data_IF_121013815913
#
_entry.id   IF_121013815913
#
_cell.length_a   1.000
_cell.length_b   1.000
_cell.length_c   1.000
_cell.angle_alpha   90.00
_cell.angle_beta   90.00
_cell.angle_gamma   90.00
#
_symmetry.space_group_name_H-M   'P 1'
#
loop_
_entity.id
_entity.type
_entity.pdbx_description
1 polymer ?
#
# COMPACT_ATOMS: atom_id res chain seq x y z
N UNK A 1 -23.34 24.08 15.03
CA UNK A 1 -24.60 23.40 15.15
C UNK A 1 -25.19 23.12 13.69
N UNK A 2 -25.76 24.23 12.42
CA UNK A 2 -26.69 23.02 11.32
C UNK A 2 -25.03 23.31 10.31
N UNK A 3 -23.97 23.80 10.23
CA UNK A 3 -22.62 23.45 9.52
C UNK A 3 -21.92 22.21 9.71
N UNK A 4 -21.84 21.97 11.36
CA UNK A 4 -20.98 21.24 11.91
C UNK A 4 -21.87 19.80 11.83
N UNK A 5 -23.25 19.57 11.73
CA UNK A 5 -23.98 18.29 11.17
C UNK A 5 -23.67 17.75 9.48
N UNK A 6 -23.58 18.88 8.72
CA UNK A 6 -23.66 18.66 7.16
C UNK A 6 -22.25 18.15 7.43
N UNK A 7 -20.95 18.81 7.80
CA UNK A 7 -19.72 18.27 8.02
C UNK A 7 -19.86 17.02 8.24
N UNK A 8 -20.31 16.51 9.43
CA UNK A 8 -20.30 15.17 9.86
C UNK A 8 -20.81 14.43 8.68
N UNK A 9 -21.93 14.50 8.25
CA UNK A 9 -22.69 13.42 7.20
C UNK A 9 -21.56 13.34 6.14
N UNK A 10 -21.25 14.59 5.47
CA UNK A 10 -20.23 14.27 4.31
C UNK A 10 -19.12 13.32 4.46
N UNK A 11 -18.38 13.95 5.64
CA UNK A 11 -17.52 13.06 6.30
C UNK A 11 -17.68 11.32 6.53
N UNK A 12 -18.83 10.59 7.09
CA UNK A 12 -19.38 9.81 7.00
C UNK A 12 -20.10 9.14 5.78
N UNK A 13 -20.05 10.15 4.56
CA UNK A 13 -20.71 9.61 3.45
C UNK A 13 -19.40 9.10 2.37
N UNK A 14 -18.05 9.93 2.96
CA UNK A 14 -17.10 10.20 2.04
C UNK A 14 -16.18 8.88 2.61
N UNK A 15 -16.39 8.21 4.33
CA UNK A 15 -15.79 6.99 4.29
C UNK A 15 -16.40 5.84 3.56
N UNK A 16 -17.75 5.88 4.24
CA UNK A 16 -18.19 4.66 3.09
C UNK A 16 -17.81 4.57 1.91
N UNK A 17 -18.01 5.82 1.53
CA UNK A 17 -18.04 5.87 -0.52
C UNK A 17 -16.55 5.32 -0.66
N UNK A 18 -15.22 5.55 0.13
CA UNK A 18 -13.89 4.71 0.22
C UNK A 18 -13.53 3.54 0.42
N UNK A 19 -15.05 3.28 1.78
CA UNK A 19 -14.95 1.15 1.77
C UNK A 19 -15.75 0.62 0.74
N UNK A 20 -17.08 1.32 -0.09
CA UNK A 20 -17.25 0.39 -1.08
C UNK A 20 -16.03 0.53 -2.15
N UNK A 21 -15.34 1.48 -2.27
CA UNK A 21 -14.17 1.39 -3.40
C UNK A 21 -13.37 0.30 -2.97
N UNK A 22 -12.88 0.14 -1.95
CA UNK A 22 -11.72 -0.33 -1.12
C UNK A 22 -12.46 -1.73 -1.74
N UNK A 23 -13.61 -2.45 -1.05
CA UNK A 23 -14.54 -3.23 -1.57
C UNK A 23 -14.39 -3.60 -3.44
N UNK A 24 -14.86 -3.09 -4.04
CA UNK A 24 -15.10 -3.14 -5.72
C UNK A 24 -13.81 -3.52 -5.54
N UNK A 25 -12.44 -3.22 -5.54
CA UNK A 25 -11.21 -3.40 -5.61
C UNK A 25 -10.56 -4.59 -5.53
N UNK A 26 -11.05 -5.19 -4.31
CA UNK A 26 -10.64 -6.64 -3.66
C UNK A 26 -11.40 -7.60 -4.53
N UNK A 27 -12.53 -7.33 -4.81
CA UNK A 27 -13.87 -8.18 -5.89
C UNK A 27 -13.23 -8.08 -6.87
N UNK A 28 -12.56 -7.20 -7.78
CA UNK A 28 -12.16 -7.13 -9.46
C UNK A 28 -10.83 -7.96 -8.91
N UNK A 29 -9.86 -8.21 -7.76
CA UNK A 29 -8.96 -9.19 -7.74
C UNK A 29 -9.30 -10.80 -7.59
N UNK A 30 -10.28 -10.79 -6.44
CA UNK A 30 -10.94 -12.29 -6.72
C UNK A 30 -11.60 -12.20 -8.03
N UNK A 31 -12.27 -11.71 -8.68
CA UNK A 31 -13.13 -11.99 -9.93
C UNK A 31 -11.66 -11.99 -11.07
N UNK A 32 -10.68 -11.40 -10.51
CA UNK A 32 -9.63 -11.48 -11.42
C UNK A 32 -8.65 -13.30 -11.86
N UNK A 33 -8.89 -13.46 -10.41
CA UNK A 33 -8.21 -15.09 -10.33
C UNK A 33 -9.14 -15.75 -10.13
N UNK A 34 -10.43 -16.14 -10.07
CA UNK A 34 -11.30 -16.79 -9.76
C UNK A 34 -12.65 -17.00 -10.85
N UNK A 35 -12.76 -16.17 -11.73
CA UNK A 35 -13.35 -15.67 -13.04
C UNK A 35 -13.06 -15.04 -13.70
N UNK A 36 -12.38 -15.34 -14.52
CA UNK A 36 -11.02 -14.66 -15.62
C UNK A 36 -12.24 -14.55 -16.80
N UNK A 37 -13.42 -15.28 -16.63
CA UNK A 37 -14.29 -15.61 -18.20
C UNK A 37 -15.12 -13.56 -18.33
N UNK A 38 -14.96 -14.10 -17.06
CA UNK A 38 -16.25 -12.42 -16.89
C UNK A 38 -15.49 -11.32 -16.29
N UNK A 39 -14.67 -11.58 -16.16
CA UNK A 39 -13.29 -10.40 -15.65
C UNK A 39 -13.20 -9.25 -17.01
N UNK A 40 -13.33 -7.77 -16.37
CA UNK A 40 -12.89 -7.04 -17.53
C UNK A 40 -12.08 -6.31 -16.94
N UNK A 41 -11.17 -6.07 -17.79
CA UNK A 41 -9.89 -4.63 -17.22
C UNK A 41 -10.54 -3.45 -16.98
N UNK A 42 -10.21 -2.91 -15.65
CA UNK A 42 -10.66 -1.64 -15.21
C UNK A 42 -9.30 -1.13 -14.69
N UNK A 43 -9.11 -0.09 -15.48
CA UNK A 43 -7.73 0.82 -15.51
C UNK A 43 -8.23 1.58 -14.25
N UNK A 44 -9.00 2.53 -13.66
CA UNK A 44 -9.48 2.75 -12.30
C UNK A 44 -9.23 1.76 -11.03
N UNK A 45 -9.58 0.85 -11.32
CA UNK A 45 -9.32 -0.10 -10.32
C UNK A 45 -7.77 -0.65 -10.25
N UNK A 46 -7.08 -0.48 -11.09
CA UNK A 46 -5.95 -1.15 -11.40
C UNK A 46 -5.06 0.12 -10.72
N UNK A 47 -5.05 1.64 -10.76
CA UNK A 47 -4.93 2.65 -10.43
C UNK A 47 -5.04 2.42 -8.93
N UNK A 48 -5.82 2.14 -8.38
CA UNK A 48 -6.50 2.51 -6.57
C UNK A 48 -5.73 1.35 -6.37
N UNK A 49 -5.34 0.23 -6.93
CA UNK A 49 -4.49 -0.90 -6.46
C UNK A 49 -3.31 -0.57 -6.29
N UNK A 50 -2.57 -0.08 -7.47
CA UNK A 50 -1.15 0.62 -7.55
C UNK A 50 -1.01 1.22 -6.51
N UNK A 51 -1.78 2.27 -6.31
CA UNK A 51 -1.65 3.33 -5.47
C UNK A 51 -1.63 3.37 -3.85
N UNK A 52 -2.46 2.03 -3.47
CA UNK A 52 -2.27 1.65 -2.25
C UNK A 52 -2.01 -0.11 -1.97
N UNK A 53 -0.94 -0.16 -2.83
CA UNK A 53 -0.42 -1.01 -2.55
C UNK A 53 -0.25 -2.54 -1.49
N UNK A 54 0.71 -0.71 -0.67
CA UNK A 54 1.71 -1.37 0.46
C UNK A 54 0.65 -1.07 1.63
N UNK A 55 -0.34 -0.55 1.66
CA UNK A 55 -1.73 -0.52 2.89
C UNK A 55 -1.93 -1.58 3.44
N UNK A 56 -1.68 -2.45 4.82
CA UNK A 56 -2.16 -3.61 4.78
C UNK A 56 -3.86 -3.38 5.43
N UNK A 57 -4.05 -2.18 5.54
CA UNK A 57 -5.60 -1.48 6.09
C UNK A 57 -6.64 -1.28 4.53
N UNK A 58 -6.22 -0.62 3.84
CA UNK A 58 -6.67 -0.74 2.13
C UNK A 58 -6.51 -1.99 1.48
N UNK A 59 -5.68 -2.92 1.18
CA UNK A 59 -5.39 -4.23 0.96
C UNK A 59 -5.17 -5.14 1.86
N UNK A 60 -6.14 -5.95 2.44
CA UNK A 60 -5.86 -6.79 3.16
C UNK A 60 -4.42 -8.06 3.37
N UNK A 61 -4.36 -8.42 4.00
CA UNK A 61 -2.61 -9.56 3.65
C UNK A 61 -3.76 -10.31 2.96
N UNK A 62 -4.65 -11.24 3.12
CA UNK A 62 -5.26 -12.29 2.44
C UNK A 62 -5.43 -12.28 0.65
N UNK A 63 -5.98 -10.82 0.69
CA UNK A 63 -5.54 -10.56 -1.11
C UNK A 63 -4.16 -9.70 -1.69
N UNK A 64 -3.31 -9.55 -0.36
CA UNK A 64 -1.96 -9.74 -1.29
C UNK A 64 -1.38 -10.62 -1.77
N UNK A 65 -1.22 -11.92 -2.15
CA UNK A 65 -0.62 -12.90 -2.75
C UNK A 65 -1.34 -12.88 -3.99
N UNK A 66 -2.77 -12.34 -4.37
CA UNK A 66 -3.24 -12.46 -5.55
C UNK A 66 -2.70 -11.26 -6.17
N UNK A 67 -2.65 -9.83 -5.96
CA UNK A 67 -2.50 -8.83 -6.02
C UNK A 67 -0.81 -8.91 -7.04
N UNK A 68 0.04 -9.31 -5.80
CA UNK A 68 1.18 -9.97 -6.43
C UNK A 68 1.11 -10.58 -8.08
N UNK A 69 0.03 -12.14 -7.84
CA UNK A 69 0.00 -12.30 -9.28
C UNK A 69 -0.54 -11.65 -10.46
N UNK A 70 -0.95 -10.70 -10.17
CA UNK A 70 -2.12 -9.42 -10.54
C UNK A 70 -0.98 -8.36 -11.57
N UNK A 71 -0.17 -8.42 -11.03
CA UNK A 71 0.98 -7.23 -11.12
C UNK A 71 2.01 -8.09 -11.94
N UNK A 72 2.81 -8.99 -11.57
CA UNK A 72 3.47 -10.20 -12.06
C UNK A 72 2.77 -10.54 -13.98
N UNK A 73 1.70 -10.52 -13.91
CA UNK A 73 0.90 -10.78 -15.29
C UNK A 73 0.26 -9.51 -15.94
N UNK A 74 0.58 -8.13 -15.58
CA UNK A 74 0.33 -6.96 -15.99
C UNK A 74 1.25 -6.49 -16.98
N UNK A 75 1.65 -6.22 -18.26
CA UNK A 75 1.99 -5.92 -18.89
C UNK A 75 2.10 -4.36 -19.43
N UNK A 76 3.30 -3.65 -19.54
CA UNK A 76 4.00 -2.25 -19.91
C UNK A 76 4.81 -1.54 -18.59
N UNK A 77 4.62 -0.24 -18.47
CA UNK A 77 5.72 -0.21 -17.62
C UNK A 77 5.08 0.37 -16.20
N UNK A 78 3.71 -0.68 -15.95
CA UNK A 78 3.21 -1.25 -14.52
C UNK A 78 4.60 -1.38 -13.72
N UNK A 79 5.26 -2.63 -14.34
CA UNK A 79 6.47 -3.45 -13.47
C UNK A 79 7.84 -2.23 -12.95
N UNK A 80 8.07 -1.74 -13.85
CA UNK A 80 8.94 -0.35 -13.44
C UNK A 80 8.56 0.55 -12.41
N UNK A 81 7.52 0.59 -12.53
CA UNK A 81 6.97 1.71 -11.48
C UNK A 81 6.77 0.75 -9.85
N UNK A 82 6.21 -0.17 -10.11
CA UNK A 82 6.25 -1.18 -8.60
C UNK A 82 7.72 -1.09 -8.52
N UNK A 83 8.49 -1.46 -9.21
CA UNK A 83 10.20 -1.73 -8.69
C UNK A 83 11.00 -0.08 -8.09
N UNK A 84 10.52 0.42 -8.76
CA UNK A 84 10.92 1.96 -8.50
C UNK A 84 10.42 2.23 -6.99
N UNK A 85 8.90 2.16 -6.81
CA UNK A 85 7.99 2.53 -5.70
C UNK A 85 8.83 1.37 -4.30
N UNK A 86 9.24 -0.09 -4.89
CA UNK A 86 9.55 -0.62 -3.72
C UNK A 86 11.05 -0.86 -3.17
N UNK A 87 11.54 -0.01 -4.30
CA UNK A 87 13.05 -0.08 -4.19
C UNK A 87 13.34 1.40 -2.91
N UNK A 88 12.43 2.17 -3.45
CA UNK A 88 12.37 3.45 -2.54
C UNK A 88 12.00 3.06 -1.07
N UNK A 89 11.67 2.27 -1.00
CA UNK A 89 10.83 2.08 0.82
C UNK A 89 11.67 1.04 1.08
N UNK A 90 12.45 0.53 0.46
CA UNK A 90 13.66 -0.80 1.07
C UNK A 90 15.15 0.45 1.46
N UNK A 91 15.31 1.38 0.67
CA UNK A 91 16.06 2.24 0.61
C UNK A 91 15.92 3.42 2.19
N UNK A 92 14.62 3.81 2.04
CA UNK A 92 14.14 4.27 3.00
C UNK A 92 14.33 4.09 4.77
N UNK A 93 13.84 2.49 4.75
CA UNK A 93 14.31 1.68 5.76
C UNK A 93 15.69 1.67 6.26
N UNK A 94 16.28 1.29 4.78
CA UNK A 94 18.29 1.22 5.17
C UNK A 94 18.61 2.04 5.88
N UNK A 95 18.05 3.33 5.10
CA UNK A 95 18.64 4.51 5.65
C UNK A 95 18.43 5.26 7.20
N UNK A 96 17.26 4.47 7.38
CA UNK A 96 16.81 4.90 9.03
C UNK A 96 17.36 3.87 9.50
N UNK A 97 17.91 2.45 9.83
CA UNK A 97 18.22 1.30 9.93
C UNK A 97 19.99 1.70 10.45
N UNK A 98 20.63 2.26 9.48
CA UNK A 98 21.90 2.46 8.84
C UNK A 98 22.09 3.97 9.88
N UNK A 99 20.82 4.58 10.11
CA UNK A 99 21.06 6.17 11.14
C UNK A 99 20.92 5.88 12.52
N UNK A 100 20.31 4.54 12.98
CA UNK A 100 20.02 4.70 14.43
C UNK A 100 21.52 3.73 15.19
N UNK A 101 21.89 2.86 14.04
CA UNK A 101 23.09 2.51 14.83
C UNK A 101 24.92 3.20 15.08
N UNK A 102 24.38 4.38 14.90
CA UNK A 102 25.76 5.50 15.08
C UNK A 102 25.36 6.21 16.20
N UNK A 103 24.28 5.97 17.20
CA UNK A 103 23.70 6.90 18.05
C UNK A 103 23.75 5.87 19.12
N UNK A 104 24.47 4.59 19.48
CA UNK A 104 24.35 3.56 20.11
C UNK A 104 25.11 4.02 21.52
N UNK A 105 25.05 4.74 22.20
CA UNK A 105 25.40 5.61 23.66
C UNK A 105 24.88 6.74 24.07
N UNK A 106 23.47 6.81 23.88
CA UNK A 106 22.75 7.17 25.41
C UNK A 106 21.68 6.75 25.46
N UNK A 107 20.93 6.00 26.43
CA UNK A 107 19.31 5.45 27.03
C UNK A 107 19.04 6.29 27.93
N UNK A 108 17.82 6.79 27.52
CA UNK A 108 17.02 7.38 28.61
C UNK A 108 16.81 9.38 27.87
N UNK A 109 15.21 9.31 27.44
CA UNK A 109 14.15 9.99 28.20
C UNK A 109 14.59 11.92 26.99
N UNK A 110 14.29 11.55 25.77
CA UNK A 110 13.36 13.29 25.53
C UNK A 110 12.44 13.29 25.05
N UNK A 111 11.40 14.00 24.46
CA UNK A 111 10.46 14.29 23.59
C UNK A 111 11.18 15.79 22.48
N UNK A 112 10.77 15.42 21.43
CA UNK A 112 10.83 16.55 20.57
C UNK A 112 12.76 16.99 20.04
N UNK A 113 12.47 15.83 18.79
CA UNK A 113 13.78 16.05 18.12
C UNK A 113 13.00 15.30 16.17
N UNK A 114 13.13 16.16 14.83
CA UNK A 114 12.49 15.64 14.01
C UNK A 114 11.96 14.39 14.05
N UNK A 115 10.80 13.99 13.90
CA UNK A 115 10.33 12.62 13.18
C UNK A 115 11.08 12.19 11.91
N UNK A 116 11.85 11.16 12.35
CA UNK A 116 12.16 10.29 11.31
C UNK A 116 11.21 8.91 11.65
N UNK A 117 10.23 9.38 11.35
CA UNK A 117 9.24 8.06 11.75
C UNK A 117 9.74 6.64 11.09
N UNK A 118 9.79 5.82 12.40
CA UNK A 118 10.17 4.45 12.12
C UNK A 118 9.47 3.93 10.45
N UNK A 119 9.94 3.72 9.43
CA UNK A 119 9.31 2.98 8.48
C UNK A 119 8.73 2.13 9.05
N UNK A 120 6.86 1.60 8.24
CA UNK A 120 6.46 0.83 8.43
C UNK A 120 6.77 -0.28 8.33
N UNK A 121 7.25 -1.68 9.04
CA UNK A 121 7.64 -3.02 9.23
C UNK A 121 7.14 -3.74 7.65
N UNK A 122 5.21 -3.38 7.88
CA UNK A 122 4.82 -4.28 6.91
C UNK A 122 4.34 -3.39 5.53
N UNK A 123 4.76 -2.30 5.54
CA UNK A 123 5.10 -1.48 3.93
C UNK A 123 6.85 -2.32 3.33
N UNK A 124 7.69 -2.33 4.51
CA UNK A 124 8.87 -2.88 4.00
C UNK A 124 8.94 -4.34 3.31
N UNK A 125 7.80 -5.55 4.24
CA UNK A 125 8.29 -6.86 4.34
C UNK A 125 7.40 -6.69 2.63
N UNK A 126 6.48 -5.61 2.30
CA UNK A 126 5.37 -5.60 0.87
C UNK A 126 6.56 -5.48 0.38
N UNK A 127 7.57 -4.50 0.24
CA UNK A 127 7.85 -3.90 -0.92
C UNK A 127 9.09 -5.11 -1.24
N UNK A 128 9.13 -6.00 -0.05
CA UNK A 128 10.50 -6.96 -0.71
C UNK A 128 10.01 -7.82 -1.68
N UNK A 129 8.53 -8.34 -0.67
CA UNK A 129 7.69 -9.36 -1.69
C UNK A 129 7.47 -9.09 -2.97
N UNK A 130 7.33 -7.85 -3.17
CA UNK A 130 7.21 -7.34 -4.86
C UNK A 130 8.32 -7.33 -5.44
N UNK A 131 9.49 -6.92 -5.08
CA UNK A 131 10.66 -6.81 -5.68
C UNK A 131 10.82 -8.73 -6.18
N UNK A 132 10.72 -9.51 -5.34
CA UNK A 132 11.16 -10.95 -5.73
C UNK A 132 10.10 -11.22 -6.81
N UNK A 133 8.94 -10.80 -6.48
CA UNK A 133 7.92 -11.05 -7.58
C UNK A 133 7.78 -11.02 -8.75
N UNK A 134 8.81 -9.65 -8.91
CA UNK A 134 8.69 -8.84 -10.33
C UNK A 134 10.26 -9.33 -10.65
N UNK A 135 11.05 -9.59 -10.11
CA UNK A 135 12.44 -9.78 -10.55
C UNK A 135 12.72 -11.32 -10.98
N UNK A 136 12.27 -12.43 -10.62
CA UNK A 136 11.56 -13.57 -10.91
C UNK A 136 11.02 -13.29 -12.45
#
# INVERSE_FOLDING_TARGET
MKKEKHAQRQAEAQSAAKDQLKSQCITYLSQWKHDRENWKFMKAKQVWLYKNKFSSQLVPDESWPVLLEYFESAKGNIRNMLLTDAHKIIKEMDDWTASQDKDGDNAEDMDQTPDVRKPDPSVYNRARSLIQCLEE
#
